data_IF_254590725502
#
_entry.id   IF_254590725502
#
_cell.length_a   1.000
_cell.length_b   1.000
_cell.length_c   1.000
_cell.angle_alpha   90.00
_cell.angle_beta   90.00
_cell.angle_gamma   90.00
#
_symmetry.space_group_name_H-M   'P 1'
#
loop_
_entity.id
_entity.type
_entity.pdbx_description
1 polymer ?
#
# COMPACT_ATOMS: atom_id res chain seq x y z
N UNK A 1 -24.51 22.61 -5.21
CA UNK A 1 -25.04 21.55 -5.71
C UNK A 1 -24.85 20.28 -4.77
N UNK A 2 -25.18 19.17 -4.86
CA UNK A 2 -24.66 17.99 -4.26
C UNK A 2 -22.97 17.70 -4.47
N UNK A 3 -22.68 18.03 -5.83
CA UNK A 3 -20.96 18.46 -6.37
C UNK A 3 -20.60 18.81 -5.82
N UNK A 4 -21.12 20.37 -5.44
CA UNK A 4 -20.89 21.56 -4.68
C UNK A 4 -19.83 21.28 -3.15
N UNK A 5 -21.04 20.12 -3.12
CA UNK A 5 -20.62 19.87 -1.58
C UNK A 5 -19.78 18.80 -1.34
N UNK A 6 -19.75 17.96 -2.13
CA UNK A 6 -18.26 16.73 -2.12
C UNK A 6 -17.35 17.59 -2.33
N UNK A 7 -16.95 18.82 -3.51
CA UNK A 7 -16.02 19.31 -3.88
C UNK A 7 -15.09 20.42 -2.57
N UNK A 8 -16.21 20.78 -1.56
CA UNK A 8 -15.92 21.18 -0.49
C UNK A 8 -15.17 20.85 1.22
N UNK A 9 -15.42 19.02 0.73
CA UNK A 9 -14.58 18.46 1.46
C UNK A 9 -13.06 18.58 1.50
N UNK A 10 -12.23 19.09 2.68
CA UNK A 10 -10.80 19.11 2.21
C UNK A 10 -10.73 17.33 2.44
N UNK A 11 -9.35 16.62 1.41
CA UNK A 11 -8.87 15.67 1.86
C UNK A 11 -7.75 15.74 3.22
N UNK A 12 -8.28 14.19 4.05
CA UNK A 12 -7.18 14.38 5.23
C UNK A 12 -6.27 14.76 4.94
N UNK A 13 -4.95 15.43 5.72
CA UNK A 13 -3.47 14.55 6.21
C UNK A 13 -3.38 13.41 5.90
N UNK A 14 -2.20 13.14 4.73
CA UNK A 14 -1.63 11.55 4.39
C UNK A 14 -0.19 11.63 5.32
N UNK A 15 -0.21 10.49 6.49
CA UNK A 15 0.87 10.55 7.13
C UNK A 15 2.25 9.78 6.51
N UNK A 16 2.38 10.45 5.98
CA UNK A 16 3.84 9.80 4.37
C UNK A 16 5.24 9.96 4.96
N UNK A 17 5.27 10.72 6.19
CA UNK A 17 6.34 10.61 7.26
C UNK A 17 6.64 9.55 8.05
N UNK A 18 5.21 8.71 8.48
CA UNK A 18 5.60 7.87 9.26
C UNK A 18 5.77 6.65 8.40
N UNK A 19 6.79 5.56 9.32
CA UNK A 19 7.20 4.17 9.12
C UNK A 19 5.65 3.52 7.74
N UNK A 20 6.43 2.85 7.46
CA UNK A 20 5.44 1.85 6.10
C UNK A 20 4.83 1.36 6.32
N UNK A 21 3.63 0.99 6.45
CA UNK A 21 2.10 0.29 7.07
C UNK A 21 1.17 -0.43 5.93
N UNK A 22 1.09 -1.51 5.55
CA UNK A 22 0.56 -1.49 4.63
C UNK A 22 -0.79 -3.02 4.79
N UNK A 23 -1.82 -2.93 5.47
CA UNK A 23 -2.30 -4.30 5.77
C UNK A 23 -2.98 -4.74 4.81
N UNK A 24 -2.80 -6.35 4.96
CA UNK A 24 -2.76 -6.87 3.33
C UNK A 24 -4.21 -7.79 3.74
N UNK A 25 -5.24 -7.19 2.26
CA UNK A 25 -6.07 -7.63 2.08
C UNK A 25 -6.30 -8.66 1.41
N UNK A 26 -5.78 -8.98 0.38
CA UNK A 26 -5.89 -10.23 -0.46
C UNK A 26 -4.43 -11.00 -0.85
N UNK A 27 -4.34 -11.73 -1.38
CA UNK A 27 -2.78 -12.29 -1.83
C UNK A 27 -3.32 -13.26 -3.20
N UNK A 28 -2.94 -12.86 -4.35
CA UNK A 28 -2.88 -13.69 -5.68
C UNK A 28 -1.41 -14.19 -6.05
N UNK A 29 -1.51 -15.34 -6.98
CA UNK A 29 -0.47 -15.99 -7.01
C UNK A 29 -0.60 -15.89 -8.76
N UNK A 30 0.17 -15.49 -9.48
CA UNK A 30 -0.20 -14.85 -10.86
C UNK A 30 1.00 -15.06 -11.40
N UNK A 31 1.06 -16.82 -12.69
CA UNK A 31 1.76 -17.04 -13.21
C UNK A 31 2.60 -16.84 -14.11
N UNK A 32 4.01 -16.49 -13.75
CA UNK A 32 5.16 -15.32 -14.83
C UNK A 32 5.14 -14.01 -13.97
N UNK A 33 4.64 -13.78 -13.21
CA UNK A 33 4.67 -12.73 -11.93
C UNK A 33 5.41 -12.86 -10.58
N UNK A 34 4.81 -14.09 -10.33
CA UNK A 34 5.19 -14.21 -8.88
C UNK A 34 3.97 -14.35 -7.81
N UNK A 35 4.06 -13.86 -6.79
CA UNK A 35 3.29 -13.42 -5.65
C UNK A 35 2.76 -12.30 -5.65
N UNK A 36 1.71 -11.30 -5.27
CA UNK A 36 0.82 -10.11 -5.72
C UNK A 36 0.17 -9.65 -4.71
N UNK A 37 0.71 -9.29 -3.61
CA UNK A 37 0.05 -8.84 -2.71
C UNK A 37 -0.89 -7.47 -2.56
N UNK A 38 -2.27 -7.50 -1.73
CA UNK A 38 -2.95 -6.46 -2.58
C UNK A 38 -3.15 -5.76 -1.14
N UNK A 39 -3.39 -4.72 -0.72
CA UNK A 39 -3.67 -4.31 0.31
C UNK A 39 -3.69 -2.57 0.22
N UNK A 40 -4.05 -1.38 1.14
CA UNK A 40 -4.04 -0.04 1.45
C UNK A 40 -2.69 0.50 2.01
N UNK A 41 -2.11 1.30 1.79
CA UNK A 41 -1.29 2.22 2.53
C UNK A 41 -1.46 2.92 3.38
N UNK A 42 -1.74 2.45 4.89
CA UNK A 42 -2.18 3.45 5.92
C UNK A 42 -0.96 4.63 6.31
N UNK A 43 0.09 4.28 6.57
CA UNK A 43 1.58 5.19 6.39
C UNK A 43 2.53 4.78 5.65
N UNK A 44 3.11 5.63 5.88
CA UNK A 44 4.83 5.61 5.14
C UNK A 44 4.34 5.53 3.22
N UNK A 45 5.26 5.62 2.59
CA UNK A 45 5.50 5.42 1.14
C UNK A 45 5.99 4.02 0.57
N UNK A 46 5.51 2.95 -0.35
CA UNK A 46 5.89 2.02 -0.92
C UNK A 46 6.51 2.85 -2.63
N UNK A 47 7.41 2.01 -2.88
CA UNK A 47 8.17 2.77 -4.25
C UNK A 47 9.26 0.96 -4.64
N UNK A 48 8.97 0.73 -6.03
CA UNK A 48 9.78 -0.32 -6.35
C UNK A 48 11.06 -0.27 -5.83
N UNK A 49 11.62 -1.31 -5.48
CA UNK A 49 13.31 -1.49 -4.61
C UNK A 49 13.75 -1.18 -3.38
N UNK A 50 12.20 -1.10 -2.80
CA UNK A 50 11.85 -1.24 -1.25
C UNK A 50 11.95 -2.18 -0.69
N UNK A 51 12.80 -2.69 0.20
CA UNK A 51 13.45 -4.21 1.13
C UNK A 51 11.62 -4.03 1.87
N UNK A 52 11.00 -4.87 1.94
CA UNK A 52 9.99 -4.82 3.14
C UNK A 52 9.94 -6.39 3.65
N UNK A 53 9.21 -6.55 4.87
CA UNK A 53 9.08 -7.47 5.72
C UNK A 53 7.01 -7.67 6.05
N UNK A 54 6.99 -8.50 6.07
CA UNK A 54 5.55 -9.03 6.13
C UNK A 54 5.83 -9.83 7.73
N UNK A 55 5.01 -9.03 8.36
CA UNK A 55 4.56 -9.75 10.01
C UNK A 55 3.38 -10.23 9.69
N UNK A 56 2.85 -11.33 10.51
CA UNK A 56 3.99 -11.77 11.69
C UNK A 56 4.96 -12.72 11.13
N UNK A 57 4.55 -13.23 10.30
CA UNK A 57 6.22 -14.22 9.73
C UNK A 57 7.74 -14.01 9.67
N UNK A 58 7.59 -12.37 9.46
CA UNK A 58 9.10 -12.34 9.39
C UNK A 58 9.60 -12.38 8.24
N UNK A 59 8.93 -12.21 7.52
CA UNK A 59 9.39 -12.66 5.61
C UNK A 59 9.96 -11.24 5.28
N UNK A 60 11.66 -11.35 4.83
CA UNK A 60 11.79 -9.87 4.32
C UNK A 60 11.97 -10.18 2.30
N UNK A 61 11.36 -9.82 1.74
CA UNK A 61 11.51 -9.19 0.13
C UNK A 61 11.49 -8.28 -0.20
N UNK A 62 12.32 -7.75 -1.91
CA UNK A 62 12.03 -6.73 -2.29
C UNK A 62 10.82 -6.51 -3.24
N UNK A 63 10.19 -5.46 -3.32
CA UNK A 63 9.10 -5.12 -4.25
C UNK A 63 9.41 -4.03 -5.50
N UNK A 64 9.18 -5.40 -6.07
CA UNK A 64 9.55 -5.62 -7.74
C UNK A 64 8.92 -4.20 -8.77
N UNK A 65 7.95 -4.50 -8.51
CA UNK A 65 6.73 -3.20 -9.11
C UNK A 65 5.55 -2.80 -8.21
N UNK A 66 4.68 -2.05 -8.25
CA UNK A 66 3.40 -1.29 -7.26
C UNK A 66 2.70 -0.92 -8.71
N UNK A 67 1.62 -1.27 -8.30
CA UNK A 67 0.40 -1.05 -9.03
C UNK A 67 -0.99 -0.09 -8.29
#
# INVERSE_FOLDING_TARGET
TLIDALDAILPPSRPTEKPLRLPLQDVYKIGGIGTVPVGRVETGVLKPGTVVVFAPANITTEVKSVE
#
